data_IF_253394254204
#
_entry.id   IF_253394254204
#
_cell.length_a   1.000
_cell.length_b   1.000
_cell.length_c   1.000
_cell.angle_alpha   90.00
_cell.angle_beta   90.00
_cell.angle_gamma   90.00
#
_symmetry.space_group_name_H-M   'P 1'
#
loop_
_entity.id
_entity.type
_entity.pdbx_description
1 polymer ?
#
# COMPACT_ATOMS: atom_id res chain seq x y z
N UNK A 1 15.66 -19.21 10.83
CA UNK A 1 15.91 -17.90 10.64
C UNK A 1 16.16 -16.60 11.85
N UNK A 2 16.93 -15.66 12.32
CA UNK A 2 16.41 -14.53 13.30
C UNK A 2 15.68 -13.77 13.32
N UNK A 3 14.73 -13.51 11.99
CA UNK A 3 13.45 -12.96 11.87
C UNK A 3 12.29 -13.44 11.68
N UNK A 4 12.30 -14.56 11.33
CA UNK A 4 11.53 -15.99 11.15
C UNK A 4 10.16 -15.11 9.88
N UNK A 5 10.73 -14.47 8.95
CA UNK A 5 9.87 -13.88 7.73
C UNK A 5 10.00 -14.86 6.84
N UNK A 6 8.50 -15.67 6.12
CA UNK A 6 8.47 -15.85 5.41
C UNK A 6 7.43 -15.34 4.54
N UNK A 7 7.88 -15.61 3.46
CA UNK A 7 7.28 -15.49 2.06
C UNK A 7 6.03 -16.45 1.83
N UNK A 8 4.52 -15.58 2.72
CA UNK A 8 3.41 -16.39 3.06
C UNK A 8 1.93 -15.54 1.95
N UNK A 9 1.52 -16.28 1.03
CA UNK A 9 0.69 -15.88 0.57
C UNK A 9 -0.65 -16.40 0.45
N UNK A 10 -1.66 -16.05 0.33
CA UNK A 10 -3.07 -16.58 0.65
C UNK A 10 -4.29 -15.51 0.34
N UNK A 11 -4.92 -16.17 -0.06
CA UNK A 11 -6.93 -15.05 -0.06
C UNK A 11 -7.53 -15.47 0.93
N UNK A 12 -8.32 -14.43 1.64
CA UNK A 12 -9.56 -13.93 2.34
C UNK A 12 -10.66 -13.83 1.23
N UNK A 13 -11.85 -13.96 2.03
CA UNK A 13 -13.03 -13.57 1.00
C UNK A 13 -12.81 -11.79 0.94
N UNK A 14 -12.28 -10.99 2.02
CA UNK A 14 -12.42 -9.43 1.24
C UNK A 14 -11.21 -9.59 0.70
N UNK A 15 -10.33 -10.32 1.10
CA UNK A 15 -9.11 -9.87 -0.27
C UNK A 15 -9.60 -10.75 -1.98
N UNK A 16 -10.51 -11.47 -1.75
CA UNK A 16 -11.24 -11.49 -2.91
C UNK A 16 -12.19 -10.54 -4.20
N UNK A 17 -12.87 -9.76 -3.22
CA UNK A 17 -13.39 -8.72 -3.35
C UNK A 17 -12.62 -7.58 -3.65
N UNK A 18 -11.54 -7.28 -3.34
CA UNK A 18 -10.40 -6.56 -3.32
C UNK A 18 -9.59 -6.54 -4.57
N UNK A 19 -9.32 -7.94 -4.64
CA UNK A 19 -8.76 -8.37 -6.07
C UNK A 19 -9.60 -7.87 -7.48
N UNK A 20 -10.88 -8.25 -7.07
CA UNK A 20 -11.66 -8.69 -8.37
C UNK A 20 -12.23 -6.60 -8.83
N UNK A 21 -11.85 -6.20 -7.51
CA UNK A 21 -12.27 -4.68 -7.91
C UNK A 21 -11.07 -4.13 -8.57
N UNK A 22 -9.39 -4.29 -8.23
CA UNK A 22 -8.47 -4.10 -8.49
C UNK A 22 -8.52 -4.78 -10.06
N UNK A 23 -8.96 -5.76 -10.65
CA UNK A 23 -8.50 -6.32 -11.73
C UNK A 23 -10.08 -5.72 -12.61
N UNK A 24 -11.26 -5.30 -12.21
CA UNK A 24 -11.66 -4.34 -13.39
C UNK A 24 -11.23 -2.97 -13.49
N UNK A 25 -10.67 -2.12 -12.21
CA UNK A 25 -9.84 -0.67 -12.27
C UNK A 25 -8.49 -0.63 -13.29
N UNK A 26 -7.55 -1.84 -12.96
CA UNK A 26 -6.83 -2.41 -14.15
C UNK A 26 -7.11 -2.25 -15.35
N UNK A 27 -8.34 -3.22 -15.91
CA UNK A 27 -8.85 -3.35 -17.13
C UNK A 27 -9.62 -2.77 -17.82
N UNK A 28 -10.08 -1.54 -16.60
CA UNK A 28 -10.66 -0.07 -17.52
C UNK A 28 -9.70 0.60 -17.88
N UNK A 29 -8.72 0.93 -16.76
CA UNK A 29 -7.60 2.02 -17.03
C UNK A 29 -6.86 1.40 -18.32
N UNK A 30 -6.64 0.57 -18.43
CA UNK A 30 -6.06 0.48 -19.44
C UNK A 30 -6.47 0.88 -20.78
N UNK A 31 -7.91 0.44 -21.25
CA UNK A 31 -8.69 0.64 -22.26
C UNK A 31 -8.54 2.25 -22.37
N UNK A 32 -9.39 2.92 -21.30
CA UNK A 32 -9.30 4.24 -20.81
C UNK A 32 -8.15 4.76 -21.50
N UNK A 33 -6.66 4.43 -21.46
CA UNK A 33 -5.19 4.88 -21.80
C UNK A 33 -4.82 4.50 -23.08
N UNK A 34 -5.68 3.62 -23.60
CA UNK A 34 -5.26 3.05 -24.84
C UNK A 34 -4.91 3.86 -26.05
N UNK A 35 -5.15 5.18 -26.49
CA UNK A 35 -5.47 5.83 -27.22
C UNK A 35 -3.61 7.08 -26.52
N UNK A 36 -2.81 7.16 -25.78
CA UNK A 36 -2.04 7.59 -25.23
C UNK A 36 -1.19 7.35 -26.40
N UNK A 37 -0.74 8.77 -26.95
CA UNK A 37 0.22 9.11 -27.89
C UNK A 37 1.78 9.17 -27.23
N UNK A 38 1.61 9.30 -26.58
CA UNK A 38 2.98 9.87 -25.48
C UNK A 38 3.59 9.04 -24.57
N UNK A 39 4.95 8.55 -24.73
CA UNK A 39 5.74 6.93 -23.70
C UNK A 39 5.10 6.31 -23.85
N UNK A 40 4.11 5.55 -24.99
CA UNK A 40 2.95 4.60 -24.50
C UNK A 40 3.39 2.95 -23.77
N UNK A 41 4.24 2.64 -24.57
CA UNK A 41 5.78 1.33 -23.73
C UNK A 41 5.64 1.60 -22.10
N UNK A 42 6.38 2.87 -22.17
CA UNK A 42 6.84 3.28 -20.64
C UNK A 42 5.59 2.92 -19.60
N UNK A 43 4.22 4.16 -20.06
CA UNK A 43 3.29 4.45 -19.17
C UNK A 43 3.05 2.56 -18.80
N UNK A 44 2.79 1.59 -19.72
CA UNK A 44 2.24 0.00 -19.43
C UNK A 44 3.05 -0.08 -18.56
N UNK A 45 4.17 -0.15 -18.78
CA UNK A 45 5.35 -1.08 -18.06
C UNK A 45 5.21 -0.46 -16.59
N UNK A 46 4.73 0.89 -16.50
CA UNK A 46 4.58 1.44 -14.88
C UNK A 46 3.62 1.11 -14.87
N UNK A 47 2.21 0.86 -15.52
CA UNK A 47 1.08 0.70 -14.77
C UNK A 47 0.49 -0.22 -14.27
N UNK A 48 1.65 -1.07 -15.13
CA UNK A 48 1.53 -3.36 -14.87
C UNK A 48 2.29 -3.53 -13.66
N UNK A 49 3.59 -2.34 -13.63
CA UNK A 49 4.44 -2.51 -11.96
C UNK A 49 3.31 -2.32 -10.98
N UNK A 50 2.67 -1.02 -10.97
CA UNK A 50 1.95 -1.11 -9.82
C UNK A 50 0.66 -1.63 -9.75
N UNK A 51 0.25 -2.39 -10.61
CA UNK A 51 -0.81 -3.74 -10.66
C UNK A 51 -0.55 -4.70 -10.11
N UNK A 52 1.00 -5.50 -10.41
CA UNK A 52 1.19 -6.03 -9.66
C UNK A 52 1.56 -6.07 -7.79
N UNK A 53 2.03 -4.30 -7.40
CA UNK A 53 2.11 -4.32 -6.30
C UNK A 53 0.47 -3.94 -5.44
N UNK A 54 -0.31 -4.19 -6.41
CA UNK A 54 -1.61 -3.89 -5.58
C UNK A 54 -1.84 -5.29 -5.51
N UNK A 55 -1.36 -6.33 -6.42
CA UNK A 55 -2.44 -7.67 -6.18
C UNK A 55 -1.19 -8.22 -4.92
N UNK A 56 -0.33 -7.75 -4.99
CA UNK A 56 0.68 -8.25 -4.34
C UNK A 56 0.40 -8.37 -2.86
N UNK A 57 0.04 -6.89 -2.53
CA UNK A 57 -0.29 -6.58 -1.55
C UNK A 57 -1.59 -7.30 -1.03
N UNK A 58 -2.67 -7.31 -1.83
CA UNK A 58 -3.77 -8.16 -1.28
C UNK A 58 -4.01 -9.45 -1.33
N UNK A 59 -2.86 -10.60 -1.86
CA UNK A 59 -2.31 -11.75 -1.36
C UNK A 59 -1.45 -11.91 -0.57
N UNK A 60 -0.78 -11.12 0.23
CA UNK A 60 0.41 -11.00 1.07
C UNK A 60 -0.75 -11.45 2.00
N UNK A 61 -0.29 -12.75 3.18
CA UNK A 61 -0.65 -12.92 4.36
C UNK A 61 0.01 -12.38 5.65
N UNK A 62 1.77 -12.03 5.37
CA UNK A 62 2.37 -11.84 6.09
C UNK A 62 2.53 -10.39 5.97
N UNK A 63 2.63 -9.29 7.32
CA UNK A 63 2.67 -7.96 7.51
C UNK A 63 4.22 -7.54 6.48
N UNK A 64 5.57 -8.38 6.49
CA UNK A 64 6.57 -7.45 5.98
C UNK A 64 6.45 -8.03 4.28
N UNK A 65 5.72 -8.68 3.65
CA UNK A 65 5.64 -9.03 2.31
C UNK A 65 4.31 -8.14 1.93
N UNK A 66 3.36 -7.83 2.64
CA UNK A 66 2.23 -6.55 2.43
C UNK A 66 3.18 -5.31 2.24
N UNK A 67 3.53 -4.72 3.63
CA UNK A 67 4.66 -3.63 3.34
C UNK A 67 5.47 -3.65 2.31
N UNK A 68 6.58 -4.67 1.85
CA UNK A 68 6.91 -4.35 0.22
C UNK A 68 6.68 -4.27 -0.84
N UNK A 69 4.74 -4.97 -1.09
CA UNK A 69 4.46 -4.53 -1.76
C UNK A 69 3.77 -3.39 -2.09
N UNK A 70 3.38 -2.98 -0.87
CA UNK A 70 2.87 -1.36 -0.66
C UNK A 70 4.20 -0.60 -1.11
N UNK A 71 5.18 -0.90 -1.01
CA UNK A 71 6.67 0.51 -1.05
C UNK A 71 6.61 -0.06 -2.72
N UNK A 72 6.84 -1.24 -3.27
CA UNK A 72 6.82 -1.42 -4.80
C UNK A 72 5.78 -0.79 -5.31
N UNK A 73 4.78 -0.54 -5.28
CA UNK A 73 3.72 0.34 -5.59
C UNK A 73 3.64 1.99 -5.55
N UNK A 74 4.51 2.34 -4.79
CA UNK A 74 5.30 3.88 -4.72
C UNK A 74 5.45 4.33 -5.98
N UNK A 75 6.54 3.44 -6.32
CA UNK A 75 7.43 4.49 -7.29
C UNK A 75 6.77 4.09 -8.66
N UNK A 76 5.96 3.72 -9.41
CA UNK A 76 5.24 3.02 -10.64
C UNK A 76 3.89 4.71 -9.99
N UNK A 77 3.37 4.97 -8.93
CA UNK A 77 3.02 5.68 -9.12
C UNK A 77 2.98 6.82 -9.10
N UNK A 78 4.34 7.50 -8.23
CA UNK A 78 5.17 9.06 -8.70
C UNK A 78 5.44 8.98 -10.23
N UNK A 79 5.56 8.20 -11.10
CA UNK A 79 6.44 8.18 -11.74
C UNK A 79 5.04 8.37 -12.99
N UNK A 80 3.84 8.11 -12.91
CA UNK A 80 2.69 8.12 -13.66
C UNK A 80 1.99 9.27 -13.59
N UNK A 81 2.29 9.50 -12.46
CA UNK A 81 1.30 10.90 -11.83
C UNK A 81 2.55 12.16 -12.77
N UNK A 82 3.84 11.57 -12.18
CA UNK A 82 4.99 12.70 -12.70
C UNK A 82 5.25 13.23 -13.65
N UNK A 83 5.03 12.05 -14.99
CA UNK A 83 5.45 12.36 -16.27
C UNK A 83 3.95 12.61 -17.24
N UNK A 84 3.11 11.80 -16.73
CA UNK A 84 1.67 11.30 -17.78
C UNK A 84 0.69 12.49 -17.23
N UNK A 85 0.80 12.79 -15.74
CA UNK A 85 -0.29 13.79 -15.09
C UNK A 85 -0.35 15.33 -15.96
N UNK A 86 -1.78 16.11 -15.54
CA UNK A 86 -1.98 16.95 -15.88
C UNK A 86 -1.85 17.87 -15.05
N UNK A 87 -1.65 19.45 -15.71
CA UNK A 87 -1.00 20.59 -14.90
C UNK A 87 0.07 21.06 -13.75
N UNK A 88 0.46 21.18 -13.11
CA UNK A 88 1.95 21.14 -11.93
C UNK A 88 2.06 19.75 -11.46
N UNK A 89 2.55 18.81 -12.66
CA UNK A 89 2.35 17.56 -12.29
C UNK A 89 3.76 16.79 -11.47
N UNK A 90 4.92 17.51 -11.52
CA UNK A 90 5.59 17.20 -11.00
C UNK A 90 5.66 17.92 -9.48
N UNK A 91 5.03 19.19 -9.12
CA UNK A 91 4.50 19.31 -7.97
C UNK A 91 3.71 18.27 -6.68
N UNK A 92 2.67 18.18 -8.13
CA UNK A 92 1.93 17.00 -7.31
C UNK A 92 2.22 15.89 -7.29
N UNK A 93 3.21 15.27 -8.05
CA UNK A 93 3.90 14.01 -7.57
C UNK A 93 4.73 14.07 -6.50
N UNK A 94 5.74 14.88 -5.93
CA UNK A 94 6.29 15.22 -5.13
C UNK A 94 5.37 15.33 -3.64
N UNK A 95 4.67 16.00 -3.75
CA UNK A 95 3.85 16.56 -2.47
C UNK A 95 3.08 15.07 -1.98
N UNK A 96 2.15 14.19 -3.08
CA UNK A 96 2.35 13.00 -2.93
C UNK A 96 2.79 12.01 -2.63
N UNK A 97 3.96 11.94 -2.77
CA UNK A 97 4.94 10.93 -2.63
C UNK A 97 5.52 10.83 -1.07
N UNK A 98 5.86 12.23 -0.64
CA UNK A 98 6.50 12.90 0.69
C UNK A 98 5.44 12.32 1.24
N UNK A 99 3.91 12.36 1.33
CA UNK A 99 3.07 12.44 2.32
C UNK A 99 2.77 10.82 2.36
N UNK A 100 2.79 9.59 1.18
CA UNK A 100 3.14 8.31 1.09
C UNK A 100 4.15 7.63 1.53
N UNK A 101 5.72 8.40 1.75
CA UNK A 101 6.64 8.40 2.46
C UNK A 101 6.48 8.06 3.77
N UNK A 102 5.71 9.33 4.18
CA UNK A 102 5.46 9.61 5.85
C UNK A 102 4.48 8.52 6.17
N UNK A 103 3.24 7.73 5.78
CA UNK A 103 2.70 7.04 5.76
C UNK A 103 2.93 5.76 6.36
N UNK A 104 4.07 5.00 5.16
CA UNK A 104 4.83 4.27 4.81
C UNK A 104 5.37 4.27 6.30
N UNK A 105 6.14 5.33 6.76
CA UNK A 105 6.94 5.15 7.94
C UNK A 105 6.54 4.93 9.17
N UNK A 106 5.29 5.33 9.16
CA UNK A 106 4.03 5.34 10.63
C UNK A 106 4.07 3.85 10.24
N UNK A 107 3.41 3.32 9.27
CA UNK A 107 3.11 1.54 9.05
C UNK A 107 4.25 0.84 9.16
N UNK A 108 5.29 1.07 9.14
CA UNK A 108 6.67 0.41 9.62
C UNK A 108 6.94 0.67 10.93
N UNK A 109 7.01 1.49 11.92
CA UNK A 109 6.97 1.41 13.25
C UNK A 109 6.05 0.70 13.64
N UNK A 110 4.82 0.74 13.37
CA UNK A 110 3.27 0.20 13.65
C UNK A 110 3.31 -1.77 13.42
N UNK A 111 4.17 -1.67 12.17
CA UNK A 111 4.54 -3.19 12.08
C UNK A 111 5.88 -3.76 13.06
N UNK A 112 6.69 -3.32 12.81
CA UNK A 112 7.73 -3.57 14.10
C UNK A 112 6.98 -3.66 15.57
N UNK A 113 6.64 -2.56 15.89
CA UNK A 113 5.51 -2.63 17.06
C UNK A 113 4.66 -3.99 17.12
N UNK A 114 3.93 -4.40 16.46
CA UNK A 114 3.25 -5.78 16.13
C UNK A 114 4.04 -6.68 16.42
N UNK A 115 5.20 -7.18 15.47
CA UNK A 115 6.43 -7.99 15.53
C UNK A 115 6.71 -8.42 16.64
N UNK A 116 7.00 -7.46 17.44
CA UNK A 116 8.36 -7.77 18.53
C UNK A 116 7.15 -8.09 19.87
N UNK A 117 5.89 -7.69 19.81
CA UNK A 117 4.62 -8.10 20.84
C UNK A 117 3.73 -9.33 20.66
N UNK A 118 4.43 -9.75 19.20
CA UNK A 118 3.70 -11.27 18.14
C UNK A 118 3.63 -12.30 19.48
N UNK A 119 4.34 -12.44 20.00
CA UNK A 119 4.86 -14.17 21.31
C UNK A 119 4.43 -13.71 22.33
N UNK A 120 3.95 -14.64 22.74
CA UNK A 120 3.76 -14.94 24.70
C UNK A 120 4.83 -16.10 24.64
N UNK A 121 5.29 -17.03 24.04
CA UNK A 121 6.26 -17.98 23.78
C UNK A 121 7.78 -17.78 23.52
N UNK A 122 8.02 -16.32 22.78
CA UNK A 122 9.40 -16.48 22.57
C UNK A 122 9.83 -16.29 20.99
N UNK A 123 9.08 -17.28 20.40
CA UNK A 123 9.14 -16.93 18.64
C UNK A 123 8.00 -16.21 17.93
N UNK A 124 9.25 -15.27 17.51
CA UNK A 124 7.81 -13.91 17.40
C UNK A 124 7.95 -14.25 15.58
N UNK A 125 6.85 -13.85 14.92
CA UNK A 125 5.96 -14.07 13.60
C UNK A 125 5.81 -12.91 13.47
N UNK A 126 5.89 -12.47 11.30
CA UNK A 126 5.06 -11.54 10.79
C UNK A 126 3.43 -12.44 10.31
N UNK A 127 3.19 -13.43 10.35
CA UNK A 127 2.27 -14.15 9.72
C UNK A 127 0.70 -13.33 10.23
N UNK A 128 -0.14 -12.72 9.94
CA UNK A 128 -1.24 -11.76 10.46
C UNK A 128 -2.31 -13.40 11.18
N UNK A 129 -2.16 -14.32 10.59
CA UNK A 129 -3.29 -15.33 10.99
C UNK A 129 -2.58 -15.87 12.30
N UNK A 130 -1.49 -15.73 12.45
CA UNK A 130 -0.86 -16.16 13.68
C UNK A 130 -0.60 -15.64 14.70
N UNK A 131 -0.67 -14.15 14.20
CA UNK A 131 -0.58 -12.93 15.48
C UNK A 131 -2.15 -12.50 16.13
N UNK A 132 -2.96 -13.13 14.97
CA UNK A 132 -4.40 -12.87 15.52
C UNK A 132 -5.13 -14.44 16.63
N UNK A 133 -4.44 -15.39 16.23
CA UNK A 133 -4.37 -16.21 17.11
C UNK A 133 -3.55 -16.29 18.58
N UNK A 134 -2.70 -15.67 18.44
CA UNK A 134 -1.79 -15.57 19.67
C UNK A 134 -2.42 -14.66 20.72
N UNK A 135 -3.20 -13.72 20.35
CA UNK A 135 -3.57 -13.03 21.75
C UNK A 135 -2.83 -12.05 22.05
N UNK A 136 -1.47 -12.22 21.76
CA UNK A 136 -0.09 -12.08 22.77
C UNK A 136 0.07 -10.47 23.10
N UNK A 137 -0.45 -9.76 22.51
CA UNK A 137 -0.31 -7.82 23.04
C UNK A 137 -1.34 -6.94 23.56
N UNK A 138 -1.25 -7.08 24.78
CA UNK A 138 -1.91 -6.28 25.97
C UNK A 138 -2.01 -5.21 24.81
N UNK A 139 -3.53 -4.93 26.35
CA UNK A 139 -4.81 -3.59 25.14
C UNK A 139 -3.99 -2.62 25.37
N UNK A 140 -3.20 -2.15 26.22
CA UNK A 140 -2.40 -0.84 26.59
C UNK A 140 -1.76 -0.61 25.17
N UNK A 141 -1.10 -1.18 24.82
CA UNK A 141 -0.13 -1.49 23.47
C UNK A 141 -1.07 -1.35 22.28
N UNK A 142 -2.24 -2.15 21.95
CA UNK A 142 -2.98 -2.41 20.69
C UNK A 142 -3.14 -0.48 20.95
N UNK A 143 -4.01 0.02 21.80
CA UNK A 143 -4.48 1.47 21.62
C UNK A 143 -3.64 2.38 21.32
N UNK A 144 -2.06 2.30 21.44
CA UNK A 144 -1.02 3.09 20.78
C UNK A 144 -1.04 2.32 19.19
N UNK A 145 -0.37 1.18 19.15
CA UNK A 145 -0.26 0.63 17.47
C UNK A 145 -1.25 0.67 16.70
N UNK A 146 -2.58 0.62 17.05
CA UNK A 146 -3.97 0.48 15.84
C UNK A 146 -3.58 2.27 15.25
N UNK A 147 -3.51 3.11 16.41
CA UNK A 147 -3.71 4.44 15.46
C UNK A 147 -2.26 4.69 14.37
N UNK A 148 -1.41 3.93 14.92
CA UNK A 148 -0.19 3.81 13.91
C UNK A 148 0.00 3.75 12.56
N UNK A 149 -0.99 2.31 12.52
CA UNK A 149 -1.44 1.31 11.28
C UNK A 149 -2.15 2.02 10.70
N UNK A 150 -3.34 2.28 11.50
CA UNK A 150 -4.55 3.15 10.79
C UNK A 150 -4.03 4.35 10.12
N UNK A 151 -3.22 5.19 10.88
CA UNK A 151 -2.72 6.50 9.74
C UNK A 151 -2.48 6.18 8.92
N UNK A 152 -1.28 5.44 9.47
CA UNK A 152 -0.36 4.59 8.23
C UNK A 152 -1.31 4.30 6.90
N UNK A 153 -1.90 3.37 6.61
CA UNK A 153 -2.83 3.06 5.83
C UNK A 153 -3.84 4.07 5.40
N UNK A 154 -4.46 4.59 6.06
CA UNK A 154 -5.26 6.07 6.16
C UNK A 154 -4.84 7.26 5.23
N UNK A 155 -3.42 7.64 4.86
CA UNK A 155 -2.75 8.98 4.59
C UNK A 155 -3.18 8.92 3.14
N UNK A 156 -2.80 7.56 2.69
CA UNK A 156 -2.88 7.75 1.05
C UNK A 156 -4.50 7.72 0.78
N UNK A 157 -5.75 7.18 1.30
CA UNK A 157 -7.07 7.58 1.08
C UNK A 157 -7.47 8.69 1.70
N UNK A 158 -7.19 9.57 2.71
CA UNK A 158 -7.49 10.85 3.00
C UNK A 158 -7.00 11.74 1.92
N UNK A 159 -5.78 11.73 1.14
CA UNK A 159 -5.03 12.26 0.19
C UNK A 159 -6.37 12.96 -0.92
N UNK A 160 -6.55 12.08 -1.36
CA UNK A 160 -7.38 11.56 -2.44
C UNK A 160 -8.79 12.17 -2.93
N UNK A 161 -9.76 11.79 -1.22
CA UNK A 161 -10.85 12.05 -0.92
C UNK A 161 -11.05 13.90 -0.22
N UNK A 162 -9.97 13.85 -0.15
CA UNK A 162 -10.08 15.55 1.10
C UNK A 162 -9.67 16.57 0.28
N UNK A 163 -8.85 16.76 -0.96
CA UNK A 163 -8.42 17.52 -1.64
C UNK A 163 -9.57 17.86 -2.64
N UNK A 164 -10.91 19.08 -2.61
CA UNK A 164 -11.01 18.89 -3.49
C UNK A 164 -10.30 19.62 -5.25
N UNK A 165 -10.70 19.65 -6.06
CA UNK A 165 -10.13 19.96 -7.18
C UNK A 165 -10.05 21.67 -7.00
N UNK A 166 -9.08 22.08 -6.51
CA UNK A 166 -8.39 23.15 -6.62
C UNK A 166 -9.15 23.83 -7.81
N UNK A 167 -10.12 25.09 -8.51
CA UNK A 167 -10.45 25.22 -9.23
C UNK A 167 -9.41 26.79 -9.25
N UNK A 168 -7.96 26.70 -9.69
CA UNK A 168 -7.78 27.83 -9.86
C UNK A 168 -8.04 27.80 -11.14
N UNK A 169 -8.93 29.08 -11.51
CA UNK A 169 -9.55 30.01 -12.27
C UNK A 169 -8.40 30.94 -12.65
N UNK A 170 -7.64 30.59 -13.56
CA UNK A 170 -6.90 32.05 -13.82
C UNK A 170 -6.66 31.89 -15.52
#
# INVERSE_FOLDING_TARGET
APLNIHYSVGVDGISVAMLLLSAIIVFTGTFASWKMDFLQKEYFLWFNLLAIGVFGFFISVDLFTMFMFYEVALIPMYLLIGVWGSGKKEYAAMKLTLMLMGGSALLLVGILGIYFHSSTTGALTMNLQEIAQAHAMPESLQRWFFPLVFIGFGVPVSYTHLTPPTTERV
#
